data_IF_314977567884
#
_entry.id   IF_314977567884
#
_cell.length_a   1.000
_cell.length_b   1.000
_cell.length_c   1.000
_cell.angle_alpha   90.00
_cell.angle_beta   90.00
_cell.angle_gamma   90.00
#
_symmetry.space_group_name_H-M   'P 1'
#
loop_
_entity.id
_entity.type
_entity.pdbx_description
1 polymer ?
#
# COMPACT_ATOMS: atom_id res chain seq x y z
N UNK A 1 93.38 -12.44 -22.98
CA UNK A 1 91.91 -12.93 -21.97
C UNK A 1 91.05 -12.05 -22.44
N UNK A 2 89.92 -13.25 -23.17
CA UNK A 2 88.82 -12.55 -23.65
C UNK A 2 87.53 -12.41 -22.79
N UNK A 3 86.89 -11.08 -22.76
CA UNK A 3 85.90 -10.97 -21.31
C UNK A 3 84.52 -11.26 -22.51
N UNK A 4 83.99 -12.37 -22.33
CA UNK A 4 82.66 -12.76 -22.79
C UNK A 4 81.59 -11.74 -22.75
N UNK A 5 81.17 -10.60 -23.12
CA UNK A 5 79.61 -10.20 -22.81
C UNK A 5 78.64 -10.81 -22.77
N UNK A 6 77.72 -11.00 -21.91
CA UNK A 6 76.38 -11.71 -22.14
C UNK A 6 75.84 -10.58 -21.87
N UNK A 7 74.88 -10.28 -23.41
CA UNK A 7 73.39 -9.47 -23.53
C UNK A 7 72.35 -10.09 -22.79
N UNK A 8 71.94 -9.51 -21.96
CA UNK A 8 70.51 -10.03 -21.58
C UNK A 8 69.50 -9.68 -22.26
N UNK A 9 68.72 -9.98 -22.73
CA UNK A 9 67.48 -9.40 -23.57
C UNK A 9 66.38 -9.87 -22.71
N UNK A 10 65.89 -8.97 -22.18
CA UNK A 10 64.64 -8.57 -21.42
C UNK A 10 63.36 -8.30 -22.43
N UNK A 11 62.75 -9.98 -22.27
CA UNK A 11 61.49 -9.65 -23.24
C UNK A 11 60.24 -8.91 -22.19
N UNK A 12 60.24 -8.00 -22.57
CA UNK A 12 58.63 -7.29 -21.79
C UNK A 12 57.47 -7.47 -22.60
N UNK A 13 57.02 -8.73 -22.09
CA UNK A 13 55.58 -9.23 -22.02
C UNK A 13 54.67 -8.21 -21.62
N UNK A 14 54.38 -7.41 -22.81
CA UNK A 14 53.09 -6.73 -23.14
C UNK A 14 51.69 -7.40 -22.32
N UNK A 15 51.00 -7.38 -21.18
CA UNK A 15 50.07 -7.74 -20.94
C UNK A 15 48.78 -7.77 -22.37
N UNK A 16 48.54 -9.39 -22.77
CA UNK A 16 47.14 -8.80 -24.06
C UNK A 16 46.00 -8.10 -23.33
N UNK A 17 45.62 -7.18 -24.13
CA UNK A 17 44.19 -6.57 -23.64
C UNK A 17 43.11 -7.43 -23.78
N UNK A 18 42.38 -7.69 -22.80
CA UNK A 18 41.32 -8.81 -23.40
C UNK A 18 40.38 -7.99 -24.06
N UNK A 19 39.83 -8.52 -25.39
CA UNK A 19 39.06 -7.88 -26.37
C UNK A 19 37.72 -7.51 -25.47
N UNK A 20 37.31 -5.98 -26.07
CA UNK A 20 36.95 -5.18 -25.31
C UNK A 20 35.20 -5.82 -25.22
N UNK A 21 34.77 -5.86 -24.56
CA UNK A 21 33.53 -6.76 -24.75
C UNK A 21 32.16 -6.03 -25.78
N UNK A 22 31.73 -6.39 -26.65
CA UNK A 22 30.57 -5.68 -26.77
C UNK A 22 29.91 -4.95 -26.29
N UNK A 23 29.88 -3.74 -26.29
CA UNK A 23 28.03 -2.61 -25.47
C UNK A 23 27.25 -3.77 -25.71
N UNK A 24 26.11 -3.75 -24.09
CA UNK A 24 25.04 -4.20 -24.34
C UNK A 24 23.99 -4.39 -24.91
N UNK A 25 24.01 -2.93 -25.23
CA UNK A 25 22.57 -2.34 -26.38
C UNK A 25 23.00 -2.98 -27.59
N UNK A 26 24.32 -3.34 -28.14
CA UNK A 26 24.84 -4.14 -29.54
C UNK A 26 24.34 -5.70 -29.33
N UNK A 27 24.83 -6.27 -28.13
CA UNK A 27 24.51 -7.44 -28.00
C UNK A 27 22.46 -7.46 -27.94
N UNK A 28 21.77 -6.70 -27.34
CA UNK A 28 20.60 -6.99 -26.99
C UNK A 28 19.72 -6.81 -28.05
N UNK A 29 20.60 -5.87 -29.33
CA UNK A 29 20.01 -5.60 -30.74
C UNK A 29 20.14 -6.59 -32.02
N UNK A 30 21.54 -7.07 -32.08
CA UNK A 30 21.71 -8.09 -32.32
C UNK A 30 21.19 -9.70 -32.14
N UNK A 31 20.50 -9.53 -30.80
CA UNK A 31 20.11 -11.14 -30.06
C UNK A 31 18.95 -11.22 -31.18
N UNK A 32 18.82 -12.94 -31.03
CA UNK A 32 17.66 -13.42 -31.74
C UNK A 32 16.24 -13.34 -30.63
N UNK A 33 15.46 -13.29 -31.40
CA UNK A 33 13.95 -13.79 -30.70
C UNK A 33 14.22 -14.79 -29.86
N UNK A 34 13.83 -14.89 -28.35
CA UNK A 34 13.82 -15.56 -27.63
C UNK A 34 15.35 -16.12 -26.75
N UNK A 35 16.21 -15.34 -27.16
CA UNK A 35 17.54 -15.95 -26.94
C UNK A 35 17.50 -14.99 -25.18
N UNK A 36 18.51 -16.03 -24.32
CA UNK A 36 18.89 -15.01 -22.92
C UNK A 36 20.16 -14.46 -22.95
N UNK A 37 20.34 -13.66 -22.45
CA UNK A 37 21.58 -12.46 -22.46
C UNK A 37 22.00 -12.11 -21.05
N UNK A 38 23.16 -13.09 -20.65
CA UNK A 38 23.45 -12.98 -19.55
C UNK A 38 24.57 -11.18 -19.76
N UNK A 39 23.91 -10.38 -18.46
CA UNK A 39 24.89 -9.09 -17.97
C UNK A 39 25.91 -9.27 -17.23
N UNK A 40 27.41 -8.93 -17.51
CA UNK A 40 28.46 -9.18 -16.43
C UNK A 40 28.09 -8.35 -15.46
N UNK A 41 28.78 -9.18 -14.43
CA UNK A 41 29.01 -8.08 -13.28
C UNK A 41 29.96 -6.64 -13.09
N UNK A 42 29.29 -5.48 -13.02
CA UNK A 42 29.71 -4.08 -13.39
C UNK A 42 29.03 -3.26 -13.91
N UNK A 43 29.51 -2.15 -14.06
CA UNK A 43 28.52 -0.85 -14.58
C UNK A 43 28.64 -0.62 -15.52
N UNK A 44 26.72 -0.96 -16.34
CA UNK A 44 27.07 -0.83 -18.07
C UNK A 44 25.88 0.80 -17.98
N UNK A 45 26.65 1.51 -18.31
CA UNK A 45 25.85 3.24 -18.94
C UNK A 45 24.98 2.99 -19.60
N UNK A 46 23.77 2.45 -19.75
CA UNK A 46 22.71 2.18 -20.64
C UNK A 46 21.23 2.68 -20.80
N UNK A 47 20.65 2.92 -21.78
CA UNK A 47 19.46 3.63 -22.20
C UNK A 47 19.11 1.94 -22.73
N UNK A 48 18.37 0.75 -22.66
CA UNK A 48 18.16 -0.13 -23.26
C UNK A 48 16.28 -0.52 -23.83
N UNK A 49 16.32 -1.04 -25.01
CA UNK A 49 15.09 -0.67 -25.58
C UNK A 49 14.57 -2.22 -25.95
N UNK A 50 14.05 -3.27 -25.41
CA UNK A 50 13.69 -4.29 -25.66
C UNK A 50 12.34 -4.41 -26.43
N UNK A 51 12.70 -4.72 -27.50
CA UNK A 51 11.97 -4.66 -29.15
C UNK A 51 11.39 -5.92 -29.30
N UNK A 52 11.87 -7.12 -28.54
CA UNK A 52 11.60 -8.14 -29.47
C UNK A 52 11.66 -9.52 -27.86
N UNK A 53 11.11 -10.71 -27.77
CA UNK A 53 11.16 -11.42 -26.91
C UNK A 53 12.59 -11.91 -26.43
N UNK A 54 12.93 -11.56 -25.32
CA UNK A 54 14.71 -11.79 -24.71
C UNK A 54 14.47 -12.10 -23.67
N UNK A 55 15.17 -12.81 -22.87
CA UNK A 55 15.64 -12.69 -21.09
C UNK A 55 16.51 -11.71 -20.90
N UNK A 56 16.76 -10.69 -20.51
CA UNK A 56 17.92 -10.29 -19.72
C UNK A 56 18.38 -10.99 -18.64
N UNK A 57 19.39 -11.45 -18.14
CA UNK A 57 19.69 -11.85 -16.83
C UNK A 57 20.66 -11.30 -15.95
N UNK A 58 21.01 -10.30 -14.59
CA UNK A 58 22.08 -10.28 -14.41
C UNK A 58 22.97 -11.25 -13.79
N UNK A 59 24.57 -11.19 -14.00
CA UNK A 59 24.88 -11.68 -13.19
C UNK A 59 25.52 -11.07 -11.81
N UNK A 60 25.49 -12.01 -10.49
CA UNK A 60 26.20 -11.22 -9.31
C UNK A 60 27.10 -9.84 -9.38
N UNK A 61 26.29 -8.66 -9.12
CA UNK A 61 26.73 -7.09 -9.36
C UNK A 61 26.56 -6.72 -10.53
N UNK A 62 25.67 -7.54 -11.43
CA UNK A 62 25.27 -6.61 -12.96
C UNK A 62 24.46 -5.04 -12.47
N UNK A 63 24.93 -4.01 -13.05
CA UNK A 63 24.28 -2.67 -12.81
C UNK A 63 24.18 -1.99 -14.08
N UNK A 64 22.91 -1.68 -14.28
CA UNK A 64 22.49 -0.56 -15.28
C UNK A 64 22.29 0.49 -14.78
N UNK A 65 22.96 1.28 -15.91
CA UNK A 65 22.68 2.74 -15.09
C UNK A 65 22.14 3.93 -16.04
N UNK A 66 20.95 5.20 -15.82
CA UNK A 66 20.81 5.24 -16.72
C UNK A 66 21.41 7.00 -17.09
N UNK A 67 22.61 7.39 -16.32
CA UNK A 67 23.28 8.40 -16.00
C UNK A 67 22.44 9.67 -15.59
N UNK A 68 21.45 9.46 -15.11
CA UNK A 68 20.56 10.65 -15.02
C UNK A 68 19.17 11.33 -15.62
N UNK A 69 19.10 10.32 -16.93
CA UNK A 69 18.28 10.97 -17.69
C UNK A 69 17.54 9.48 -18.24
N UNK A 70 16.12 9.81 -19.12
CA UNK A 70 15.87 8.89 -19.79
C UNK A 70 14.89 7.94 -18.71
N UNK A 71 14.38 6.50 -19.51
CA UNK A 71 14.46 5.25 -18.74
C UNK A 71 15.45 4.74 -18.87
N UNK A 72 16.04 3.72 -18.12
CA UNK A 72 17.08 2.87 -18.08
C UNK A 72 17.09 1.17 -18.75
N UNK A 73 15.16 0.69 -18.43
CA UNK A 73 15.15 -0.35 -19.74
C UNK A 73 13.44 0.05 -19.84
N UNK A 74 13.53 0.29 -21.05
CA UNK A 74 12.21 -0.07 -22.02
C UNK A 74 11.45 -0.92 -22.64
N UNK A 75 11.02 -1.16 -22.29
CA UNK A 75 10.48 -2.88 -22.51
C UNK A 75 8.46 -2.90 -24.03
N UNK A 76 8.95 -2.84 -25.02
CA UNK A 76 8.04 -3.00 -25.98
C UNK A 76 7.99 -4.27 -26.32
N UNK A 77 8.09 -5.08 -25.87
CA UNK A 77 8.17 -6.93 -26.68
C UNK A 77 6.98 -7.43 -25.79
N UNK A 78 6.25 -8.50 -26.19
CA UNK A 78 5.80 -9.50 -25.25
C UNK A 78 6.81 -10.35 -24.91
N UNK A 79 6.83 -11.31 -24.24
CA UNK A 79 7.66 -12.24 -23.88
C UNK A 79 8.72 -12.00 -22.97
N UNK A 80 9.16 -10.93 -22.53
CA UNK A 80 9.91 -10.27 -21.93
C UNK A 80 10.48 -10.73 -20.64
N UNK A 81 11.44 -11.06 -19.77
CA UNK A 81 12.14 -11.38 -18.93
C UNK A 81 13.36 -10.34 -18.41
N UNK A 82 12.82 -9.66 -17.21
CA UNK A 82 14.39 -9.01 -16.79
C UNK A 82 14.66 -9.37 -15.42
N UNK A 83 15.51 -10.20 -14.97
CA UNK A 83 16.20 -10.32 -13.68
C UNK A 83 16.95 -10.35 -13.30
N UNK A 84 17.32 -10.57 -11.74
CA UNK A 84 18.59 -10.43 -11.04
C UNK A 84 19.69 -9.21 -11.20
N UNK A 85 18.84 -7.92 -11.80
CA UNK A 85 19.53 -6.70 -11.95
C UNK A 85 19.70 -6.00 -10.74
N UNK A 86 20.83 -4.79 -10.98
CA UNK A 86 20.71 -3.64 -9.99
C UNK A 86 20.12 -2.32 -11.29
N UNK A 87 18.93 -1.78 -11.04
CA UNK A 87 18.63 -0.14 -12.36
C UNK A 87 18.62 0.58 -11.52
N UNK A 88 19.39 1.30 -12.38
CA UNK A 88 19.35 2.90 -11.20
C UNK A 88 19.30 3.87 -12.16
N UNK A 89 18.96 5.31 -11.40
CA UNK A 89 19.44 6.61 -12.26
C UNK A 89 18.26 6.99 -13.22
N UNK A 90 17.38 6.84 -13.30
CA UNK A 90 16.44 7.40 -14.29
C UNK A 90 16.52 8.24 -14.74
N UNK A 91 15.86 8.86 -15.43
CA UNK A 91 15.78 10.73 -15.14
C UNK A 91 14.82 11.16 -14.18
N UNK A 92 14.47 12.41 -14.42
CA UNK A 92 13.59 13.01 -13.28
C UNK A 92 12.60 13.79 -13.97
N UNK A 93 12.00 13.64 -14.78
CA UNK A 93 11.21 14.32 -15.55
C UNK A 93 9.60 13.37 -15.56
N UNK A 94 8.57 14.32 -14.38
CA UNK A 94 7.76 13.53 -14.15
C UNK A 94 6.61 13.35 -15.86
N UNK A 95 6.79 14.41 -16.34
CA UNK A 95 6.04 14.59 -17.72
C UNK A 95 6.20 13.70 -18.99
N UNK A 96 7.74 13.60 -18.70
CA UNK A 96 8.45 12.04 -19.45
C UNK A 96 8.29 10.95 -18.65
N UNK A 97 7.25 10.55 -17.48
CA UNK A 97 7.37 9.53 -16.67
C UNK A 97 8.53 8.76 -16.55
N UNK A 98 9.68 9.33 -16.57
CA UNK A 98 11.00 8.61 -16.41
C UNK A 98 11.33 7.68 -15.35
N UNK A 99 11.65 6.50 -15.82
CA UNK A 99 11.87 5.10 -14.95
C UNK A 99 12.66 3.94 -14.97
N UNK A 100 13.12 3.48 -13.71
CA UNK A 100 13.74 2.51 -13.87
C UNK A 100 14.03 1.18 -15.03
N UNK A 101 12.37 0.71 -15.18
CA UNK A 101 11.91 -0.03 -16.27
C UNK A 101 10.50 0.62 -16.57
N UNK A 102 10.27 0.96 -17.57
CA UNK A 102 9.22 1.53 -18.31
C UNK A 102 8.43 0.11 -19.46
N UNK A 103 7.25 -0.45 -19.39
CA UNK A 103 6.61 -1.20 -20.18
C UNK A 103 5.69 -0.54 -20.92
N UNK A 104 5.81 -0.77 -22.08
CA UNK A 104 4.91 -0.15 -23.23
C UNK A 104 3.37 -0.56 -23.35
N UNK A 105 2.94 -0.62 -23.88
CA UNK A 105 1.42 -0.80 -24.15
C UNK A 105 1.26 -2.05 -24.62
N UNK A 106 2.08 -1.89 -25.83
CA UNK A 106 1.85 -3.13 -26.30
C UNK A 106 2.77 -4.64 -25.93
N UNK A 107 3.66 -4.40 -24.86
CA UNK A 107 4.01 -5.55 -24.05
C UNK A 107 3.00 -6.35 -23.59
N UNK A 108 3.18 -7.78 -23.31
CA UNK A 108 2.45 -8.57 -22.84
C UNK A 108 3.38 -9.84 -22.35
N UNK A 109 2.90 -10.43 -21.26
CA UNK A 109 2.96 -11.50 -20.28
C UNK A 109 4.93 -11.34 -20.33
N UNK A 110 5.44 -9.81 -19.72
CA UNK A 110 6.47 -9.96 -19.26
C UNK A 110 6.07 -10.07 -17.21
N UNK A 111 7.90 -10.53 -17.63
CA UNK A 111 8.39 -10.63 -15.31
C UNK A 111 9.41 -9.99 -15.52
N UNK A 112 9.70 -9.15 -14.40
CA UNK A 112 9.93 -8.88 -13.82
C UNK A 112 10.78 -8.85 -12.42
N UNK A 113 11.21 -9.84 -12.19
CA UNK A 113 11.58 -10.17 -11.16
C UNK A 113 13.19 -10.38 -10.40
N UNK A 114 13.24 -10.39 -8.82
CA UNK A 114 14.46 -10.24 -8.42
C UNK A 114 15.21 -9.39 -8.67
N UNK A 115 14.62 -8.08 -8.92
CA UNK A 115 15.99 -6.87 -9.92
C UNK A 115 16.33 -5.86 -8.52
N UNK A 116 16.90 -5.09 -8.00
CA UNK A 116 16.87 -4.15 -7.43
C UNK A 116 16.79 -2.89 -7.89
N UNK A 117 16.19 -1.67 -7.69
CA UNK A 117 15.99 -0.68 -8.43
C UNK A 117 15.63 0.22 -7.53
N UNK A 118 16.49 1.08 -8.09
CA UNK A 118 16.70 3.11 -7.14
C UNK A 118 17.53 3.63 -7.88
N UNK A 119 17.11 5.01 -6.78
CA UNK A 119 17.35 6.08 -7.93
C UNK A 119 16.58 6.63 -9.12
N UNK A 120 15.32 5.83 -9.00
CA UNK A 120 14.95 6.06 -10.15
C UNK A 120 13.40 6.79 -9.68
N UNK A 121 13.27 7.72 -11.10
CA UNK A 121 11.81 8.79 -10.19
C UNK A 121 10.63 7.87 -10.07
N UNK A 122 9.98 6.95 -11.49
CA UNK A 122 9.62 5.70 -10.73
C UNK A 122 9.90 4.34 -10.76
N UNK A 123 10.20 4.06 -10.06
CA UNK A 123 10.59 2.45 -10.18
C UNK A 123 10.27 1.38 -11.29
N UNK A 124 9.05 1.23 -11.56
CA UNK A 124 8.39 0.34 -12.44
C UNK A 124 7.37 1.15 -13.14
N UNK A 125 7.29 1.46 -14.36
CA UNK A 125 5.78 2.09 -14.98
C UNK A 125 5.58 1.23 -16.19
N UNK A 126 3.87 0.76 -15.63
CA UNK A 126 3.44 -0.31 -16.42
C UNK A 126 2.39 1.01 -17.33
N UNK A 127 2.41 0.85 -18.61
CA UNK A 127 1.44 1.99 -19.47
C UNK A 127 0.86 1.08 -20.28
N UNK A 128 -0.37 0.50 -19.71
CA UNK A 128 -1.61 0.05 -20.40
C UNK A 128 -1.35 -1.36 -21.09
N UNK A 129 -0.13 -1.87 -20.39
CA UNK A 129 0.14 -3.88 -20.37
C UNK A 129 -0.54 -4.52 -19.92
N UNK A 130 -0.46 -5.85 -20.33
CA UNK A 130 -1.23 -6.97 -19.55
C UNK A 130 -0.78 -7.77 -19.43
N UNK A 131 -1.04 -8.85 -18.41
CA UNK A 131 0.04 -10.04 -18.16
C UNK A 131 0.82 -9.61 -17.38
N UNK A 132 1.20 -8.49 -17.18
CA UNK A 132 2.62 -8.21 -15.89
C UNK A 132 3.29 -8.92 -15.38
N UNK A 133 4.17 -9.48 -14.84
CA UNK A 133 4.67 -9.75 -13.21
C UNK A 133 5.25 -8.95 -13.10
N UNK A 134 5.42 -8.27 -11.51
CA UNK A 134 6.54 -7.50 -10.84
C UNK A 134 6.63 -8.64 -9.51
N UNK A 135 7.95 -9.23 -9.74
CA UNK A 135 7.89 -10.10 -8.07
C UNK A 135 9.39 -9.80 -7.64
N UNK A 136 9.33 -10.26 -5.88
CA UNK A 136 10.77 -10.39 -5.11
C UNK A 136 11.73 -9.07 -5.75
N UNK A 137 11.19 -7.74 -6.29
CA UNK A 137 11.80 -6.68 -6.47
C UNK A 137 11.97 -6.16 -5.44
N UNK A 138 13.41 -4.97 -4.81
CA UNK A 138 13.60 -4.05 -4.16
C UNK A 138 13.75 -2.90 -4.75
N UNK A 139 12.91 -1.70 -4.29
CA UNK A 139 12.75 -0.73 -5.24
C UNK A 139 12.79 0.36 -4.15
N UNK A 140 13.73 1.15 -4.18
CA UNK A 140 13.78 2.56 -3.67
C UNK A 140 13.82 3.72 -4.16
N UNK A 141 13.46 4.45 -4.54
CA UNK A 141 12.60 5.99 -5.30
C UNK A 141 14.13 6.58 -4.73
N UNK A 142 13.42 8.62 -5.36
CA UNK A 142 14.58 9.41 -5.12
C UNK A 142 14.13 10.13 -3.53
N UNK A 143 15.04 9.55 -2.64
CA UNK A 143 14.81 10.11 -1.66
C UNK A 143 15.08 11.49 -1.03
N UNK A 144 16.46 12.11 -1.99
CA UNK A 144 16.54 13.47 -2.30
C UNK A 144 15.79 14.38 -2.58
N UNK A 145 14.66 13.88 -3.31
CA UNK A 145 13.38 14.91 -3.91
C UNK A 145 12.26 15.06 -3.01
N UNK A 146 11.46 16.36 -3.14
CA UNK A 146 10.59 16.40 -2.25
C UNK A 146 9.75 15.32 -2.72
N UNK A 147 8.98 14.78 -1.55
CA UNK A 147 7.87 14.37 -2.04
C UNK A 147 6.70 14.07 -2.89
N UNK A 148 6.38 15.42 -3.26
CA UNK A 148 5.53 15.92 -4.15
C UNK A 148 6.77 15.67 -5.85
N UNK A 149 7.38 15.69 -5.76
CA UNK A 149 8.43 15.76 -6.70
C UNK A 149 8.83 14.07 -7.42
N UNK A 150 8.80 13.22 -6.50
CA UNK A 150 8.98 11.94 -6.61
C UNK A 150 7.85 11.22 -7.51
N UNK A 151 8.45 10.65 -8.38
CA UNK A 151 7.24 9.44 -8.76
C UNK A 151 6.96 8.10 -7.80
N UNK A 152 5.88 6.97 -8.20
CA UNK A 152 5.67 6.37 -7.44
C UNK A 152 6.85 4.92 -7.50
N UNK A 153 6.50 4.02 -6.56
CA UNK A 153 7.28 2.78 -6.75
C UNK A 153 7.52 1.77 -7.91
N UNK A 154 6.00 1.33 -7.52
CA UNK A 154 5.54 0.97 -8.90
C UNK A 154 4.50 1.23 -9.49
N UNK A 155 3.80 2.33 -10.73
CA UNK A 155 3.26 3.00 -11.27
C UNK A 155 2.31 2.15 -12.12
N UNK A 156 1.33 1.74 -12.03
CA UNK A 156 0.46 1.20 -13.24
C UNK A 156 -0.91 2.22 -13.93
N UNK A 157 -0.84 1.92 -14.82
CA UNK A 157 -1.85 3.35 -15.78
C UNK A 157 -2.33 2.15 -16.87
N UNK A 158 -3.79 1.84 -16.61
CA UNK A 158 -4.51 1.34 -17.76
C UNK A 158 -4.22 -0.45 -17.83
N UNK A 159 -3.65 -0.95 -16.93
CA UNK A 159 -3.01 -2.70 -16.76
C UNK A 159 -4.49 -3.17 -16.53
N UNK A 160 -4.22 -4.66 -17.27
CA UNK A 160 -4.79 -5.73 -17.23
C UNK A 160 -4.37 -6.94 -16.67
N UNK A 161 -5.14 -7.85 -16.12
CA UNK A 161 -4.40 -9.26 -15.76
C UNK A 161 -2.78 -9.27 -14.89
N UNK A 162 -1.91 -7.99 -13.90
CA UNK A 162 -1.34 -7.94 -13.64
C UNK A 162 -1.23 -8.70 -12.15
N UNK A 163 0.14 -9.10 -12.09
CA UNK A 163 0.42 -9.49 -10.64
C UNK A 163 1.67 -8.81 -10.21
N UNK A 164 1.15 -7.94 -9.49
CA UNK A 164 2.29 -7.19 -8.42
C UNK A 164 2.55 -7.83 -7.33
N UNK A 165 3.78 -8.79 -6.59
CA UNK A 165 3.76 -9.25 -5.56
C UNK A 165 5.33 -9.65 -4.96
N UNK A 166 5.32 -10.13 -3.69
CA UNK A 166 6.26 -9.89 -2.50
C UNK A 166 7.86 -9.05 -3.52
N UNK A 167 7.25 -7.97 -3.48
CA UNK A 167 8.25 -6.41 -3.72
C UNK A 167 8.25 -5.67 -2.57
N UNK A 168 9.21 -5.17 -1.95
CA UNK A 168 9.57 -4.25 -1.01
C UNK A 168 9.99 -3.30 -1.37
N UNK A 169 9.27 -1.87 -1.48
CA UNK A 169 8.92 -0.99 -2.35
C UNK A 169 9.37 0.36 -0.90
N UNK A 170 9.74 1.42 -1.24
CA UNK A 170 10.14 2.73 -0.15
C UNK A 170 10.86 3.92 -0.93
N UNK A 171 10.67 5.08 -0.32
CA UNK A 171 11.46 6.20 -0.73
C UNK A 171 10.67 7.02 -2.30
N UNK A 172 9.37 6.55 -2.60
CA UNK A 172 8.99 7.05 -3.65
C UNK A 172 7.81 7.84 -2.95
N UNK A 173 6.77 8.56 -3.90
CA UNK A 173 5.51 9.55 -3.70
C UNK A 173 4.69 8.56 -3.02
N UNK A 174 4.13 7.35 -3.87
CA UNK A 174 3.45 6.42 -3.47
C UNK A 174 4.04 4.97 -3.72
N UNK A 175 3.68 4.39 -2.66
CA UNK A 175 4.45 2.40 -3.37
C UNK A 175 4.12 1.67 -4.23
N UNK A 176 2.36 1.59 -4.70
CA UNK A 176 1.87 1.21 -5.21
C UNK A 176 0.62 1.90 -5.73
N UNK A 177 0.82 2.84 -6.79
CA UNK A 177 -0.41 3.10 -7.84
C UNK A 177 -1.34 2.93 -8.79
N UNK A 178 -2.27 1.87 -8.94
CA UNK A 178 -3.14 1.73 -9.56
C UNK A 178 -4.57 2.12 -9.99
N UNK A 179 -3.89 2.84 -11.68
CA UNK A 179 -4.97 3.80 -12.07
C UNK A 179 -5.31 3.43 -13.27
N UNK A 180 -7.03 3.31 -13.28
CA UNK A 180 -7.85 2.66 -14.23
C UNK A 180 -7.54 1.44 -14.77
N UNK A 181 -7.12 0.37 -13.60
CA UNK A 181 -6.48 -0.73 -13.86
C UNK A 181 -7.01 -2.17 -12.79
N UNK A 182 -7.90 -2.77 -14.17
CA UNK A 182 -8.83 -3.48 -13.57
C UNK A 182 -8.52 -4.91 -13.43
N UNK A 183 -8.92 -6.07 -12.77
CA UNK A 183 -8.32 -7.40 -13.00
C UNK A 183 -7.04 -7.66 -12.53
N UNK A 184 -6.55 -6.83 -11.79
CA UNK A 184 -5.26 -7.00 -11.22
C UNK A 184 -5.29 -7.83 -9.48
N UNK A 185 -4.16 -8.12 -9.59
CA UNK A 185 -3.40 -9.06 -8.23
C UNK A 185 -2.34 -8.51 -7.56
N UNK A 186 -2.48 -7.22 -6.32
CA UNK A 186 -1.32 -6.93 -5.36
C UNK A 186 -1.39 -7.68 -4.33
N UNK A 187 -0.50 -8.76 -3.94
CA UNK A 187 -0.07 -9.67 -3.40
C UNK A 187 1.21 -8.81 -2.44
N UNK A 188 1.53 -9.78 -1.02
CA UNK A 188 2.21 -9.57 -0.41
C UNK A 188 3.38 -9.04 -0.09
N UNK A 189 3.30 -7.63 -0.67
CA UNK A 189 4.61 -6.49 -1.05
C UNK A 189 4.54 -6.09 0.70
N UNK A 190 5.70 -5.62 1.26
CA UNK A 190 6.08 -4.58 2.41
C UNK A 190 5.88 -2.89 1.45
N UNK A 191 5.54 -2.50 1.84
CA UNK A 191 5.77 -0.92 1.25
C UNK A 191 5.84 0.12 2.88
N UNK A 192 6.46 1.25 2.64
CA UNK A 192 7.10 1.92 3.53
C UNK A 192 7.83 3.24 3.71
N UNK A 193 7.76 4.24 4.10
CA UNK A 193 8.65 5.59 4.01
C UNK A 193 7.99 6.30 2.99
N UNK A 194 6.58 6.11 2.41
CA UNK A 194 6.02 6.54 1.10
C UNK A 194 4.55 7.38 1.85
N UNK A 195 3.89 8.00 0.79
CA UNK A 195 2.80 8.86 1.02
C UNK A 195 1.58 7.98 1.33
N UNK A 196 1.59 6.90 0.13
CA UNK A 196 0.29 5.94 0.50
C UNK A 196 0.99 5.04 0.34
N UNK A 197 0.99 4.00 0.96
CA UNK A 197 1.34 2.53 0.83
C UNK A 197 0.99 2.04 -0.28
N UNK A 198 -0.26 1.37 -0.37
CA UNK A 198 -1.19 0.94 -1.64
C UNK A 198 -1.91 2.50 -1.89
N UNK A 199 -1.87 2.77 -3.22
CA UNK A 199 -3.19 3.94 -3.85
C UNK A 199 -4.35 3.13 -5.10
N UNK A 200 -5.34 3.48 -4.91
CA UNK A 200 -6.53 2.88 -6.05
C UNK A 200 -6.87 3.98 -6.21
N UNK A 201 -7.35 4.07 -7.50
CA UNK A 201 -8.19 5.85 -8.10
C UNK A 201 -8.47 4.48 -9.40
N UNK A 202 -10.04 4.89 -9.77
CA UNK A 202 -10.94 4.43 -10.68
C UNK A 202 -10.39 2.62 -11.17
N UNK A 203 -10.18 1.89 -10.27
CA UNK A 203 -9.65 0.65 -10.96
C UNK A 203 -10.51 -0.49 -9.82
N UNK A 204 -11.48 -1.48 -10.74
CA UNK A 204 -12.51 -2.20 -10.38
C UNK A 204 -12.07 -3.94 -10.41
N UNK A 205 -13.08 -4.38 -9.50
CA UNK A 205 -12.32 -6.53 -9.83
C UNK A 205 -11.06 -6.55 -8.89
N UNK A 206 -9.93 -5.77 -8.57
CA UNK A 206 -8.69 -6.20 -8.19
C UNK A 206 -9.23 -6.87 -6.62
N UNK A 207 -7.97 -7.71 -6.43
CA UNK A 207 -7.61 -8.49 -5.76
C UNK A 207 -6.20 -8.12 -4.75
N UNK A 208 -6.02 -6.96 -3.57
CA UNK A 208 -5.56 -7.03 -2.66
C UNK A 208 -5.21 -8.13 -0.91
N UNK A 209 -4.12 -8.69 -1.37
CA UNK A 209 -3.99 -9.67 -0.38
C UNK A 209 -2.95 -9.44 0.67
N UNK A 210 -3.13 -9.72 1.69
CA UNK A 210 -1.70 -10.17 2.40
C UNK A 210 -0.38 -8.77 2.36
N UNK A 211 -0.73 -7.80 1.71
CA UNK A 211 0.56 -6.34 1.88
C UNK A 211 0.32 -5.77 3.11
N UNK A 212 1.88 -5.26 3.28
CA UNK A 212 2.04 -4.49 4.58
C UNK A 212 2.52 -3.73 4.32
N UNK A 213 1.68 -2.48 5.14
CA UNK A 213 1.99 -1.03 4.45
C UNK A 213 2.58 -0.45 6.50
N UNK A 214 3.70 0.34 6.22
CA UNK A 214 4.12 0.74 7.70
C UNK A 214 4.96 1.87 7.69
N UNK A 215 4.31 2.91 8.48
CA UNK A 215 5.29 4.88 9.02
C UNK A 215 4.91 5.02 7.75
N UNK A 216 3.99 5.21 6.74
CA UNK A 216 3.26 5.73 5.76
C UNK A 216 2.86 7.00 6.21
N UNK A 217 2.28 8.23 5.47
CA UNK A 217 1.17 9.18 5.58
C UNK A 217 -0.24 8.05 5.77
N UNK A 218 -0.35 7.08 5.02
CA UNK A 218 -2.04 6.55 4.91
C UNK A 218 -1.36 5.04 4.82
N UNK A 219 -2.08 4.09 4.86
CA UNK A 219 -1.22 2.57 4.49
C UNK A 219 -2.28 2.14 2.83
N UNK A 220 -3.75 1.97 3.07
CA UNK A 220 -4.05 1.99 2.05
C UNK A 220 -5.36 3.23 1.85
N UNK A 221 -5.25 3.78 0.41
CA UNK A 221 -5.66 5.09 -0.15
C UNK A 221 -6.72 4.71 -1.25
N UNK A 222 -8.25 3.98 -0.41
CA UNK A 222 -8.86 2.99 -1.86
C UNK A 222 -9.96 4.42 -2.38
N UNK A 223 -9.66 4.62 -3.26
CA UNK A 223 -10.53 5.49 -3.78
C UNK A 223 -11.13 5.49 -4.93
N UNK A 224 -12.74 5.77 -5.48
CA UNK A 224 -13.68 5.67 -6.77
C UNK A 224 -13.28 4.48 -7.62
N UNK A 225 -13.28 3.30 -6.80
CA UNK A 225 -13.39 1.73 -7.10
C UNK A 225 -14.24 0.70 -6.45
N UNK A 226 -14.70 -0.17 -7.19
CA UNK A 226 -15.61 -1.10 -7.18
C UNK A 226 -15.16 -2.68 -6.51
N UNK A 227 -16.31 -3.48 -5.96
CA UNK A 227 -15.59 -5.02 -6.49
C UNK A 227 -14.42 -5.64 -5.99
N UNK A 228 -14.05 -4.86 -5.26
CA UNK A 228 -12.41 -4.93 -4.85
C UNK A 228 -12.33 -6.18 -3.61
N UNK A 229 -11.57 -6.85 -3.44
CA UNK A 229 -11.28 -7.46 -2.33
C UNK A 229 -9.92 -7.59 -1.81
N UNK A 230 -10.14 -6.82 -0.79
CA UNK A 230 -9.03 -6.31 0.41
C UNK A 230 -8.72 -6.87 1.37
N UNK A 231 -8.37 -7.92 1.68
CA UNK A 231 -8.15 -9.49 2.18
C UNK A 231 -6.64 -9.53 3.16
N UNK A 232 -6.85 -9.51 4.66
CA UNK A 232 -5.47 -10.13 5.39
C UNK A 232 -4.05 -9.35 5.30
N UNK A 233 -4.83 -8.01 4.69
CA UNK A 233 -3.25 -7.20 4.82
C UNK A 233 -3.45 -6.40 6.18
N UNK A 234 -2.05 -5.55 6.43
CA UNK A 234 -1.89 -4.94 7.83
C UNK A 234 -1.63 -3.44 7.23
N UNK A 235 -1.72 -2.74 7.97
CA UNK A 235 -1.72 -1.05 8.56
C UNK A 235 -1.08 -0.78 9.33
N UNK A 236 0.36 -0.24 9.62
CA UNK A 236 0.93 -0.44 11.14
C UNK A 236 1.92 1.45 10.82
N UNK A 237 1.73 2.18 12.03
CA UNK A 237 1.95 2.98 12.25
C UNK A 237 1.61 4.34 11.71
N UNK A 238 0.70 4.33 10.91
CA UNK A 238 0.77 5.27 9.55
C UNK A 238 0.25 6.87 10.74
N UNK A 239 1.04 8.03 9.64
CA UNK A 239 0.85 9.02 10.42
C UNK A 239 -0.95 9.87 10.34
N UNK A 240 -1.96 9.00 9.26
CA UNK A 240 -3.42 9.42 9.05
C UNK A 240 -4.61 8.48 9.20
N UNK A 241 -3.93 7.73 8.17
CA UNK A 241 -5.12 6.60 7.69
C UNK A 241 -4.47 5.19 7.92
N UNK A 242 -5.26 4.21 8.12
CA UNK A 242 -4.84 2.76 8.14
C UNK A 242 -5.90 2.51 6.81
N UNK A 243 -6.59 2.92 6.88
CA UNK A 243 -7.46 2.47 5.32
C UNK A 243 -8.33 3.51 5.28
N UNK A 244 -7.74 4.17 4.20
CA UNK A 244 -9.13 5.72 3.47
C UNK A 244 -9.37 4.54 1.97
N UNK A 245 -11.22 4.76 2.20
CA UNK A 245 -12.09 4.71 1.26
C UNK A 245 -12.60 5.07 1.12
N UNK A 246 -12.69 6.28 -0.36
CA UNK A 246 -13.42 7.22 -0.47
C UNK A 246 -14.10 6.53 -2.08
N UNK A 247 -15.75 7.15 -2.17
CA UNK A 247 -16.30 6.66 -2.83
C UNK A 247 -15.98 5.03 -3.67
N UNK A 248 -15.99 3.84 -1.99
CA UNK A 248 -15.52 2.39 -2.76
C UNK A 248 -17.11 1.91 -2.72
N UNK A 249 -17.29 1.24 -3.26
CA UNK A 249 -18.36 0.40 -3.25
C UNK A 249 -18.53 -1.55 -3.62
N UNK A 250 -19.55 -1.83 -3.22
CA UNK A 250 -19.59 -3.84 -3.65
C UNK A 250 -17.98 -3.89 -3.58
N UNK A 251 -17.54 -4.11 -2.29
CA UNK A 251 -16.10 -4.66 -2.23
C UNK A 251 -16.24 -5.09 -0.70
N UNK A 252 -15.27 -6.05 -0.52
CA UNK A 252 -14.95 -6.68 0.31
C UNK A 252 -13.92 -6.27 1.19
N UNK A 253 -14.32 -5.99 2.61
CA UNK A 253 -12.90 -5.86 3.43
C UNK A 253 -12.71 -6.75 4.36
N UNK A 254 -12.12 -8.06 4.56
CA UNK A 254 -11.99 -8.53 5.47
C UNK A 254 -10.98 -8.88 6.21
N UNK A 255 -10.84 -9.28 6.93
CA UNK A 255 -9.25 -10.35 8.02
C UNK A 255 -7.95 -9.28 7.95
N UNK A 256 -8.69 -7.45 7.83
CA UNK A 256 -7.84 -6.60 8.10
C UNK A 256 -6.94 -6.44 9.27
N UNK A 257 -5.37 -5.85 9.06
CA UNK A 257 -5.10 -5.56 10.69
C UNK A 257 -4.53 -4.20 10.77
N UNK A 258 -5.17 -3.51 11.48
CA UNK A 258 -5.04 -2.28 11.29
C UNK A 258 -4.76 -1.57 13.07
N UNK A 259 -3.11 -0.78 13.34
CA UNK A 259 -2.60 -0.66 13.79
C UNK A 259 -1.62 0.05 14.61
N UNK A 260 -1.76 1.35 15.65
CA UNK A 260 -1.62 2.41 15.77
C UNK A 260 -1.48 3.42 14.78
N UNK A 261 -2.27 3.52 14.34
CA UNK A 261 -2.78 4.97 13.94
C UNK A 261 -3.17 6.24 14.59
N UNK A 262 -1.36 6.86 14.45
CA UNK A 262 -1.70 8.06 15.60
C UNK A 262 -2.27 9.58 15.02
N UNK A 263 -2.12 9.71 13.75
CA UNK A 263 -2.39 11.13 13.35
C UNK A 263 -1.40 12.05 13.65
N UNK A 264 -1.33 13.47 12.95
CA UNK A 264 -0.07 14.25 13.06
C UNK A 264 0.29 14.63 14.20
N UNK A 265 1.59 14.98 14.96
CA UNK A 265 1.41 15.90 16.43
C UNK A 265 2.16 16.98 15.86
N UNK A 266 1.95 17.80 16.64
CA UNK A 266 2.45 19.30 16.80
C UNK A 266 3.85 18.87 17.78
N UNK A 267 4.48 20.15 17.46
CA UNK A 267 5.80 20.28 18.27
C UNK A 267 5.79 20.06 19.93
N UNK A 268 4.35 20.46 20.51
CA UNK A 268 4.20 19.98 21.90
C UNK A 268 3.94 18.50 22.62
N UNK A 269 3.78 17.60 20.88
CA UNK A 269 3.24 16.28 21.65
C UNK A 269 1.40 16.27 21.10
N UNK A 270 0.93 17.16 21.07
CA UNK A 270 -0.01 17.13 21.17
C UNK A 270 -0.97 16.99 19.32
N UNK A 271 -1.77 16.23 19.21
CA UNK A 271 -2.68 16.29 17.84
C UNK A 271 -3.06 17.29 17.65
N UNK A 272 -2.47 17.39 16.18
CA UNK A 272 -3.40 18.97 15.21
C UNK A 272 -4.64 18.29 15.27
N UNK A 273 -5.89 19.51 15.36
CA UNK A 273 -7.07 19.34 15.17
C UNK A 273 -7.12 18.93 13.51
N UNK A 274 -8.24 17.72 13.18
CA UNK A 274 -8.87 17.26 12.10
C UNK A 274 -7.55 16.04 11.33
N UNK A 275 -6.52 16.14 12.28
CA UNK A 275 -5.65 15.25 11.63
C UNK A 275 -5.46 13.74 12.49
N UNK A 276 -6.41 13.76 13.04
CA UNK A 276 -6.53 12.54 13.83
C UNK A 276 -6.21 11.33 13.22
N UNK A 277 -5.60 10.40 13.81
CA UNK A 277 -5.34 8.94 13.33
C UNK A 277 -6.66 8.41 12.87
N UNK A 278 -6.93 7.84 12.08
CA UNK A 278 -8.14 6.69 11.54
C UNK A 278 -8.00 5.42 11.47
N UNK A 279 -8.45 4.47 11.85
CA UNK A 279 -7.94 3.39 11.73
C UNK A 279 -8.71 2.59 9.79
N UNK A 280 -10.15 2.71 10.17
CA UNK A 280 -10.36 3.10 8.83
C UNK A 280 -11.69 4.18 8.59
N UNK A 281 -11.51 5.03 7.62
CA UNK A 281 -12.02 6.03 7.21
C UNK A 281 -13.12 5.63 5.96
N UNK A 282 -14.39 6.02 6.16
CA UNK A 282 -15.40 5.44 5.14
C UNK A 282 -16.00 6.68 4.98
N UNK A 283 -15.85 7.31 3.38
CA UNK A 283 -16.33 8.45 3.07
C UNK A 283 -17.13 8.58 1.77
N UNK A 284 -18.01 8.58 1.76
CA UNK A 284 -18.92 8.02 0.35
C UNK A 284 -19.28 6.64 -0.49
N UNK A 285 -18.54 6.15 1.23
CA UNK A 285 -18.58 4.55 0.06
C UNK A 285 -19.58 3.75 0.71
N UNK A 286 -20.50 2.89 0.07
CA UNK A 286 -21.79 2.47 -0.37
C UNK A 286 -21.37 0.64 -0.25
N UNK A 287 -22.42 -0.09 0.38
CA UNK A 287 -22.47 -1.71 -0.12
C UNK A 287 -21.09 -2.48 0.27
N UNK A 288 -20.67 -2.22 0.73
CA UNK A 288 -19.43 -2.95 1.42
C UNK A 288 -19.40 -3.79 2.68
N UNK A 289 -18.58 -4.87 2.66
CA UNK A 289 -18.70 -5.87 3.61
C UNK A 289 -17.32 -5.95 3.97
N UNK A 290 -17.88 -5.61 5.58
CA UNK A 290 -16.34 -4.91 6.68
C UNK A 290 -16.30 -5.95 7.68
N UNK A 291 -15.49 -7.35 7.71
CA UNK A 291 -15.40 -8.24 8.94
C UNK A 291 -14.08 -9.16 9.04
N UNK A 292 -14.36 -9.43 9.94
CA UNK A 292 -12.79 -10.29 10.75
C UNK A 292 -11.80 -9.45 10.91
N UNK A 293 -11.75 -7.69 10.65
CA UNK A 293 -10.93 -6.89 10.68
C UNK A 293 -10.84 -6.27 11.90
N UNK A 294 -9.28 -6.61 12.23
CA UNK A 294 -9.14 -6.10 13.71
C UNK A 294 -8.03 -4.14 13.40
N UNK A 295 -9.06 -3.66 14.35
CA UNK A 295 -8.96 -2.38 14.63
C UNK A 295 -8.20 -1.82 15.75
N UNK A 296 -6.75 -2.02 16.09
CA UNK A 296 -6.68 -1.54 17.68
C UNK A 296 -5.54 -0.55 17.78
N UNK A 297 -5.22 0.46 18.82
CA UNK A 297 -4.27 1.39 19.46
C UNK A 297 -4.96 2.21 18.54
N UNK A 298 -5.34 2.72 18.14
CA UNK A 298 -5.65 4.03 17.10
C UNK A 298 -6.64 4.96 17.51
N UNK A 299 -6.56 6.72 17.34
CA UNK A 299 -7.23 7.99 17.94
C UNK A 299 -8.55 7.59 17.11
N UNK A 300 -9.11 7.18 16.53
CA UNK A 300 -10.09 7.11 16.24
C UNK A 300 -10.24 5.40 15.28
N UNK A 301 -10.83 4.23 15.65
CA UNK A 301 -11.52 2.63 15.14
C UNK A 301 -11.48 2.86 13.69
N UNK A 302 -13.28 3.42 13.59
CA UNK A 302 -13.39 3.73 12.59
C UNK A 302 -14.60 5.21 12.52
N UNK A 303 -14.04 5.81 10.97
CA UNK A 303 -14.67 7.32 10.97
C UNK A 303 -15.69 6.88 9.96
N UNK A 304 -16.51 6.99 10.25
CA UNK A 304 -18.22 6.80 8.89
C UNK A 304 -18.52 8.54 8.57
N UNK A 305 -18.41 9.10 7.51
CA UNK A 305 -18.78 10.62 7.28
C UNK A 305 -20.01 10.08 5.84
N UNK A 306 -20.44 11.11 5.40
CA UNK A 306 -21.61 11.78 4.42
C UNK A 306 -21.62 10.40 3.79
N UNK A 307 -22.31 10.00 2.76
CA UNK A 307 -22.87 9.49 1.90
C UNK A 307 -22.42 7.85 1.50
N UNK A 308 -22.17 7.50 3.09
CA UNK A 308 -21.63 5.83 3.67
C UNK A 308 -22.66 5.18 3.78
N UNK A 309 -23.40 4.42 3.29
CA UNK A 309 -24.55 4.08 4.18
C UNK A 309 -24.93 2.24 3.41
N UNK A 310 -25.37 1.76 4.05
CA UNK A 310 -25.68 0.25 3.57
C UNK A 310 -24.20 -0.64 3.53
N UNK A 311 -23.69 -0.17 4.22
CA UNK A 311 -22.46 -0.74 4.99
C UNK A 311 -22.79 -2.32 5.74
N UNK A 312 -22.43 -3.17 5.12
CA UNK A 312 -21.73 -4.44 6.70
C UNK A 312 -20.90 -4.48 7.39
N UNK A 313 -21.12 -4.16 8.66
CA UNK A 313 -20.10 -4.80 10.03
C UNK A 313 -20.22 -5.61 10.86
N UNK A 314 -19.72 -6.65 10.63
CA UNK A 314 -19.45 -8.05 11.56
C UNK A 314 -18.22 -8.65 12.23
N UNK A 315 -18.01 -9.52 13.02
CA UNK A 315 -16.86 -10.20 13.17
C UNK A 315 -15.83 -9.34 13.49
N UNK A 316 -15.72 -7.95 13.37
CA UNK A 316 -14.63 -6.84 13.43
C UNK A 316 -14.48 -7.03 15.17
N UNK A 317 -13.39 -6.57 15.50
CA UNK A 317 -12.57 -6.48 16.46
C UNK A 317 -12.11 -4.75 16.49
N UNK A 318 -12.43 -3.96 17.76
CA UNK A 318 -12.15 -2.55 17.99
C UNK A 318 -11.79 -2.84 19.38
N UNK A 319 -10.37 -2.68 19.33
CA UNK A 319 -10.01 -2.78 20.63
C UNK A 319 -8.78 -1.68 21.39
N UNK A 320 -9.29 -0.84 22.02
CA UNK A 320 -8.77 0.43 22.98
C UNK A 320 -7.98 1.17 21.92
N UNK A 321 -8.89 1.65 21.08
CA UNK A 321 -8.78 2.69 20.43
C UNK A 321 -9.36 3.99 21.25
N UNK A 322 -8.91 5.26 21.11
CA UNK A 322 -9.48 6.32 22.20
C UNK A 322 -10.75 6.87 21.86
N UNK A 323 -11.45 6.51 20.68
CA UNK A 323 -12.42 6.70 20.30
C UNK A 323 -13.03 5.62 19.52
N UNK A 324 -13.62 4.60 19.36
CA UNK A 324 -13.89 3.81 18.59
C UNK A 324 -15.10 3.56 17.17
N UNK A 325 -15.88 4.55 17.55
CA UNK A 325 -16.62 5.09 16.51
C UNK A 325 -16.67 6.45 16.14
N UNK A 326 -16.59 7.18 15.51
CA UNK A 326 -16.57 8.89 15.15
C UNK A 326 -17.91 8.64 13.94
N UNK A 327 -18.86 8.45 14.14
CA UNK A 327 -19.98 8.43 13.35
C UNK A 327 -20.82 9.81 12.47
N UNK A 328 -20.56 10.66 11.87
CA UNK A 328 -20.80 11.85 11.50
C UNK A 328 -21.84 11.50 10.24
N UNK A 329 -23.48 11.25 10.48
CA UNK A 329 -23.70 11.21 9.31
C UNK A 329 -25.86 11.65 10.46
N UNK A 330 -26.91 11.80 9.82
CA UNK A 330 -28.03 11.94 10.23
C UNK A 330 -28.91 10.41 10.12
N UNK A 331 -28.75 9.42 9.69
CA UNK A 331 -29.06 8.31 9.79
C UNK A 331 -28.98 7.09 10.71
N UNK A 332 -29.95 6.51 11.09
CA UNK A 332 -29.67 5.06 12.00
C UNK A 332 -28.81 4.34 11.08
N UNK A 333 -27.82 3.72 11.23
CA UNK A 333 -27.30 2.26 10.72
C UNK A 333 -27.35 0.98 11.67
N UNK A 334 -27.44 0.28 11.49
CA UNK A 334 -27.23 -1.70 11.68
C UNK A 334 -25.76 -2.02 11.42
N UNK A 335 -25.13 -2.24 12.31
CA UNK A 335 -23.80 -2.84 12.26
C UNK A 335 -23.98 -4.40 12.94
N UNK A 336 -24.77 -4.99 12.23
CA UNK A 336 -24.72 -6.75 12.69
C UNK A 336 -25.23 -7.05 10.83
N UNK A 337 -24.68 -8.08 11.16
CA UNK A 337 -25.00 -8.93 10.10
C UNK A 337 -24.77 -10.58 10.15
N UNK A 338 -25.57 -11.52 9.54
CA UNK A 338 -25.61 -12.65 9.40
C UNK A 338 -25.61 -13.44 11.09
N UNK A 339 -26.29 -12.59 11.85
CA UNK A 339 -26.74 -12.81 13.41
C UNK A 339 -25.83 -12.81 14.27
N UNK A 340 -24.49 -12.17 13.75
CA UNK A 340 -23.27 -11.50 14.62
C UNK A 340 -23.07 -9.67 14.48
N UNK A 341 -23.19 -9.33 15.76
CA UNK A 341 -22.12 -7.92 15.79
C UNK A 341 -20.25 -8.00 15.22
N UNK A 342 -19.83 -6.96 16.64
CA UNK A 342 -18.46 -6.98 16.42
C UNK A 342 -18.28 -6.22 17.61
N UNK A 343 -16.80 -6.71 17.80
CA UNK A 343 -16.37 -6.67 19.49
C UNK A 343 -15.70 -5.31 19.78
N UNK A 344 -16.02 -4.93 20.81
CA UNK A 344 -15.51 -3.60 20.83
C UNK A 344 -15.10 -3.48 22.12
N UNK A 345 -13.88 -2.76 22.68
CA UNK A 345 -12.93 -3.55 23.88
C UNK A 345 -13.87 -2.04 24.97
N UNK A 346 -15.06 -1.33 24.89
CA UNK A 346 -15.77 -0.55 25.90
C UNK A 346 -16.59 -1.03 25.64
N UNK A 347 -17.40 -2.12 25.35
CA UNK A 347 -19.11 -2.50 25.53
C UNK A 347 -18.85 -3.37 27.10
N UNK A 348 -19.30 -2.44 27.69
CA UNK A 348 -19.85 -2.46 28.88
C UNK A 348 -21.29 -4.02 29.53
N UNK A 349 -21.78 -4.05 28.08
CA UNK A 349 -23.35 -4.72 28.14
C UNK A 349 -23.31 -6.14 28.63
N UNK A 350 -24.32 -6.87 29.16
CA UNK A 350 -23.89 -8.19 29.77
C UNK A 350 -24.68 -9.38 28.59
N UNK A 351 -24.59 -10.79 28.99
CA UNK A 351 -24.93 -11.73 28.16
C UNK A 351 -25.58 -12.67 28.96
N UNK A 352 -27.11 -12.47 29.44
CA UNK A 352 -27.45 -13.53 30.64
C UNK A 352 -27.99 -14.88 29.88
N UNK A 353 -28.13 -15.31 28.80
CA UNK A 353 -28.30 -16.63 28.26
C UNK A 353 -26.74 -17.28 27.46
N UNK A 354 -25.85 -17.14 27.59
CA UNK A 354 -24.86 -17.03 27.88
C UNK A 354 -24.14 -17.96 26.45
N UNK A 355 -24.75 -17.26 25.25
CA UNK A 355 -24.72 -16.89 23.76
C UNK A 355 -23.28 -17.01 23.21
N UNK A 356 -23.21 -15.65 23.86
CA UNK A 356 -21.85 -14.98 23.27
C UNK A 356 -22.04 -13.73 22.48
N UNK A 357 -22.96 -13.40 22.67
CA UNK A 357 -23.76 -12.09 22.19
C UNK A 357 -24.02 -11.10 22.92
N UNK A 358 -23.73 -10.05 23.20
CA UNK A 358 -25.06 -9.08 24.46
C UNK A 358 -26.02 -8.73 24.32
N UNK A 359 -26.86 -8.91 25.33
CA UNK A 359 -28.26 -8.73 25.26
C UNK A 359 -28.29 -7.07 25.23
N UNK A 360 -27.57 -6.10 25.34
CA UNK A 360 -27.44 -4.75 25.48
C UNK A 360 -26.79 -4.25 23.86
N UNK A 361 -27.16 -3.60 23.30
CA UNK A 361 -27.26 -2.91 21.59
C UNK A 361 -25.89 -1.96 22.40
N UNK A 362 -25.16 -1.81 21.52
CA UNK A 362 -24.08 -1.12 21.61
C UNK A 362 -23.90 0.23 20.48
N UNK A 363 -23.92 1.57 21.10
CA UNK A 363 -24.43 2.85 21.12
C UNK A 363 -22.77 3.44 21.18
N UNK A 364 -22.24 3.42 20.31
CA UNK A 364 -20.38 4.29 20.34
C UNK A 364 -20.78 5.95 20.49
N UNK A 365 -21.85 6.20 20.05
CA UNK A 365 -21.97 7.68 20.18
C UNK A 365 -23.20 8.34 20.34
N UNK A 366 -23.24 9.31 21.57
CA UNK A 366 -24.29 9.89 22.04
C UNK A 366 -24.55 11.47 21.40
N UNK A 367 -25.78 12.49 21.84
CA UNK A 367 -26.14 13.64 20.96
C UNK A 367 -24.78 14.63 21.72
N UNK A 368 -24.03 14.32 22.72
CA UNK A 368 -23.11 15.07 23.10
C UNK A 368 -21.87 15.30 22.26
N UNK A 369 -21.70 13.67 21.69
CA UNK A 369 -20.48 13.38 20.78
C UNK A 369 -20.78 13.79 19.27
N UNK A 370 -21.87 14.10 18.94
CA UNK A 370 -22.70 14.32 17.50
C UNK A 370 -22.26 16.41 17.73
N UNK A 371 -22.47 16.95 18.89
CA UNK A 371 -22.17 18.22 19.24
C UNK A 371 -21.12 18.89 19.19
N UNK A 372 -20.06 17.88 19.82
CA UNK A 372 -18.67 18.18 19.79
C UNK A 372 -18.11 18.24 18.65
N UNK A 373 -18.12 17.45 17.88
CA UNK A 373 -17.75 17.14 16.40
C UNK A 373 -18.31 17.62 15.82
N UNK A 374 -19.80 18.60 15.86
CA UNK A 374 -20.52 19.59 14.88
C UNK A 374 -19.70 20.59 15.00
N UNK A 375 -19.10 21.19 16.67
CA UNK A 375 -18.67 22.30 17.08
C UNK A 375 -17.67 21.93 17.77
N UNK A 376 -16.39 21.75 17.57
CA UNK A 376 -14.69 21.49 17.94
C UNK A 376 -14.64 22.05 19.16
N UNK A 377 -14.87 23.15 19.09
CA UNK A 377 -14.54 24.14 20.42
C UNK A 377 -15.17 24.28 21.56
N UNK A 378 -16.16 23.55 21.34
CA UNK A 378 -16.93 22.90 22.50
C UNK A 378 -16.34 22.42 23.49
N UNK A 379 -15.15 21.29 22.57
CA UNK A 379 -14.45 20.67 23.62
C UNK A 379 -13.89 21.17 24.96
N UNK A 380 -13.71 22.05 25.12
CA UNK A 380 -13.37 22.72 26.67
C UNK A 380 -13.94 22.46 27.28
N UNK A 381 -15.23 22.61 27.27
CA UNK A 381 -16.69 22.40 28.12
C UNK A 381 -16.87 20.66 28.58
N UNK A 382 -15.98 19.96 28.26
CA UNK A 382 -16.09 18.41 28.17
C UNK A 382 -16.08 17.83 29.90
N UNK A 383 -15.24 18.78 30.69
CA UNK A 383 -15.14 19.13 31.69
C UNK A 383 -16.02 19.19 32.54
N UNK A 384 -16.69 19.94 31.90
CA UNK A 384 -17.95 20.74 32.89
C UNK A 384 -19.28 19.90 33.70
N UNK A 385 -19.38 20.07 34.73
CA UNK A 385 -20.71 19.14 35.56
C UNK A 385 -21.65 19.14 34.57
N UNK A 386 -22.01 20.46 33.94
CA UNK A 386 -23.07 20.61 33.14
C UNK A 386 -23.06 19.81 31.96
N UNK A 387 -22.07 19.60 31.37
CA UNK A 387 -21.89 18.47 30.31
C UNK A 387 -21.80 16.95 30.85
N UNK A 388 -21.42 16.36 31.78
CA UNK A 388 -21.30 15.26 32.63
C UNK A 388 -22.84 14.88 32.87
N UNK A 389 -23.47 15.67 33.54
CA UNK A 389 -24.83 15.76 33.99
C UNK A 389 -26.04 15.56 32.34
N UNK A 390 -25.78 16.21 31.81
CA UNK A 390 -26.02 16.21 30.08
C UNK A 390 -26.17 14.69 29.74
N UNK A 391 -24.77 14.03 29.70
CA UNK A 391 -24.49 12.68 29.20
C UNK A 391 -25.09 11.77 30.29
N UNK A 392 -25.35 11.98 31.50
CA UNK A 392 -26.36 11.48 32.34
C UNK A 392 -27.63 11.43 32.08
N UNK A 393 -28.07 12.39 31.86
CA UNK A 393 -29.83 12.68 31.61
C UNK A 393 -29.78 12.05 30.47
N UNK A 394 -29.37 12.28 29.33
CA UNK A 394 -29.23 11.39 27.86
C UNK A 394 -29.38 9.84 28.15
N UNK A 395 -28.32 9.22 29.11
CA UNK A 395 -28.50 7.73 29.39
C UNK A 395 -29.37 7.44 29.92
N UNK A 396 -29.86 8.03 30.98
CA UNK A 396 -31.04 7.91 31.95
C UNK A 396 -32.48 7.81 31.34
N UNK A 397 -32.32 8.95 30.48
CA UNK A 397 -34.04 9.57 29.53
C UNK A 397 -33.49 9.38 28.14
N UNK A 398 -33.46 8.61 27.56
CA UNK A 398 -33.10 8.62 25.87
C UNK A 398 -34.36 9.11 25.21
N UNK A 399 -34.52 10.25 25.11
CA UNK A 399 -36.05 10.96 25.01
C UNK A 399 -35.43 11.94 23.84
N UNK A 400 -34.38 11.99 23.30
CA UNK A 400 -33.60 12.30 22.44
C UNK A 400 -31.92 11.70 21.56
N UNK A 401 -32.32 10.65 21.61
CA UNK A 401 -31.04 9.75 20.94
C UNK A 401 -31.25 10.17 18.99
N UNK A 402 -30.00 10.70 18.85
CA UNK A 402 -30.25 11.39 17.42
C UNK A 402 -29.64 10.49 16.61
N UNK A 403 -29.88 10.16 15.73
CA UNK A 403 -29.71 9.07 14.80
C UNK A 403 -28.07 8.41 14.31
N UNK A 404 -27.40 7.13 14.79
CA UNK A 404 -26.69 6.90 15.17
C UNK A 404 -26.47 5.51 14.14
N UNK A 405 -25.10 4.74 14.85
CA UNK A 405 -24.77 3.74 14.49
C UNK A 405 -25.12 2.68 15.67
N UNK A 406 -26.17 1.48 15.60
CA UNK A 406 -26.23 0.61 16.34
C UNK A 406 -25.66 -0.90 16.38
N UNK A 407 -24.71 -1.62 16.73
CA UNK A 407 -24.71 -2.91 16.96
C UNK A 407 -25.59 -3.63 17.94
N UNK A 408 -26.45 -3.80 17.49
CA UNK A 408 -27.76 -4.95 17.55
C UNK A 408 -27.18 -6.63 18.62
N UNK A 409 -26.11 -6.71 17.97
CA UNK A 409 -25.72 -7.77 18.56
C UNK A 409 -24.14 -7.88 19.03
N UNK A 410 -23.60 -7.32 19.92
CA UNK A 410 -22.06 -6.93 19.92
C UNK A 410 -21.13 -8.36 20.90
N UNK A 411 -20.28 -8.84 20.34
CA UNK A 411 -19.71 -9.65 20.50
C UNK A 411 -18.77 -9.50 22.21
N UNK A 412 -19.79 -10.51 22.89
CA UNK A 412 -18.96 -10.47 24.65
C UNK A 412 -17.42 -11.10 24.53
N UNK A 413 -17.18 -11.71 23.49
CA UNK A 413 -15.27 -11.78 23.78
C UNK A 413 -15.53 -11.50 21.67
N UNK A 414 -13.67 -11.15 22.00
CA UNK A 414 -13.08 -10.92 20.54
C UNK A 414 -13.12 -12.15 19.78
N UNK A 415 -13.53 -12.22 18.57
CA UNK A 415 -13.25 -13.44 17.73
C UNK A 415 -12.10 -14.04 17.94
N UNK A 416 -12.13 -15.52 17.82
CA UNK A 416 -10.57 -16.01 17.33
C UNK A 416 -9.96 -15.06 16.37
N UNK A 417 -8.37 -14.90 16.55
CA UNK A 417 -8.08 -14.52 15.21
C UNK A 417 -8.90 -15.21 14.00
N UNK A 418 -9.37 -14.19 12.69
CA UNK A 418 -8.86 -15.10 11.63
C UNK A 418 -7.22 -14.87 11.43
N UNK A 419 -6.86 -16.68 10.83
CA UNK A 419 -5.26 -16.62 10.17
C UNK A 419 -5.57 -17.14 9.28
N UNK A 420 -5.02 -16.12 7.85
CA UNK A 420 -5.13 -16.43 7.02
C UNK A 420 -3.72 -17.26 6.68
N UNK A 421 -4.25 -18.94 6.44
CA UNK A 421 -3.04 -20.30 6.45
C UNK A 421 -1.92 -19.90 5.83
N UNK A 422 -1.41 -18.41 6.10
CA UNK A 422 0.14 -17.98 5.57
C UNK A 422 0.76 -17.29 6.54
N UNK A 423 1.44 -17.74 7.81
CA UNK A 423 2.43 -17.69 8.33
C UNK A 423 3.91 -17.60 7.37
N UNK A 424 4.56 -16.83 7.36
CA UNK A 424 5.51 -17.25 7.15
C UNK A 424 6.48 -18.25 7.79
N UNK A 425 7.07 -19.11 7.29
CA UNK A 425 7.96 -20.26 7.45
C UNK A 425 9.07 -19.15 8.20
N UNK A 426 9.60 -19.40 9.23
CA UNK A 426 10.81 -19.19 9.91
C UNK A 426 12.20 -19.67 8.87
#
# INVERSE_FOLDING_TARGET
>A
MHALRFLAVLMLALPLAAPAREPLEQRVAAAAPGATISVPAGVHAVHLKLDKPITLVGEPGAILDGGGSGDVVRIAATNVTVRGLTVRRSGTDLTATNAGIFVERQARDVTLEGNRIEQSLFGVYLDGASNVRVARNVIRGMRSLRVADRGDGIHMWNDTGCTIEDNDVADSRDGIYVYVSPHNTIARNVVHGVRYGIHYMYSQDNLLLDNVSRGNLAGYALMSSHHLKVIGNSSEDEQSYGFLLNYIAHSEIAGNRVHRIDGQRDDAGGTVEGTEGKGLFVYLSQFNDFHDNVVADSQIGIHVTAGSENNRLWSNRFVDNRIQVKYVQNLAQEWSAHGRGNFWSDYLGWDLDADGIGDVPFRPNDGVDVLLWKYPSARNLMSSPSVLLLRYVQRAFPVFTPPSVQDSRPLMQAPSSFRPDHEPRD
#
